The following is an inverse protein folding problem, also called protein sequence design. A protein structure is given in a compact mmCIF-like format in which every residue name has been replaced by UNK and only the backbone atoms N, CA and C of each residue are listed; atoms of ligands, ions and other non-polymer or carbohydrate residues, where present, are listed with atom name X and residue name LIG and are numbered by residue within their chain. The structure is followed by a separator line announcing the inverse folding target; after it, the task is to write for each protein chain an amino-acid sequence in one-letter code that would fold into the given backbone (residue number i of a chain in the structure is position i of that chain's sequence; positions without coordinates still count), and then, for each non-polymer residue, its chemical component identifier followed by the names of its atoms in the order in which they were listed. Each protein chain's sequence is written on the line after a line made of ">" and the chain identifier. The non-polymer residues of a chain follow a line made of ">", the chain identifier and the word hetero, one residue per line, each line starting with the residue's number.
data_IF_085317816305
#
_entry.id   IF_085317816305
#
_cell.length_a   1.000
_cell.length_b   1.000
_cell.length_c   1.000
_cell.angle_alpha   90.00
_cell.angle_beta   90.00
_cell.angle_gamma   90.00
#
_symmetry.space_group_name_H-M   'P 1'
#
loop_
_entity.id
_entity.type
_entity.pdbx_description
1 polymer ?
#
# COMPACT_ATOMS: atom_id res chain seq x y z
N UNK A 1 19.05 16.60 -1.85
CA UNK A 1 19.52 15.72 -3.17
C UNK A 1 20.36 14.57 -3.00
N UNK A 2 19.59 13.68 -2.27
CA UNK A 2 20.28 12.30 -1.57
C UNK A 2 20.37 10.97 -2.99
N UNK A 3 21.72 11.50 -3.57
CA UNK A 3 22.18 10.62 -4.55
C UNK A 3 22.45 9.29 -3.90
N UNK A 4 21.59 8.45 -3.36
CA UNK A 4 21.54 6.96 -3.16
C UNK A 4 22.29 5.72 -4.10
N UNK A 5 23.77 5.87 -4.02
CA UNK A 5 24.77 4.88 -4.98
C UNK A 5 24.37 3.47 -4.57
N UNK A 6 23.63 2.97 -5.69
CA UNK A 6 23.25 1.51 -5.63
C UNK A 6 24.39 1.02 -5.81
N UNK A 7 25.35 0.26 -5.24
CA UNK A 7 26.76 -0.51 -5.44
C UNK A 7 26.61 -1.54 -5.75
N UNK A 8 26.05 -2.30 -7.17
CA UNK A 8 26.28 -3.20 -7.60
C UNK A 8 27.37 -4.19 -7.11
N UNK A 9 26.65 -5.24 -6.38
CA UNK A 9 27.74 -6.33 -5.83
C UNK A 9 28.81 -7.09 -7.20
N UNK A 10 29.56 -6.87 -7.45
CA UNK A 10 30.43 -8.01 -8.31
C UNK A 10 30.20 -9.17 -8.34
N UNK A 11 29.89 -10.02 -9.32
CA UNK A 11 29.37 -10.83 -9.90
C UNK A 11 30.20 -12.21 -10.13
N UNK A 12 31.55 -11.55 -9.50
CA UNK A 12 32.94 -12.41 -9.62
C UNK A 12 33.11 -12.89 -8.09
N UNK A 13 32.13 -14.09 -7.74
CA UNK A 13 32.34 -14.86 -6.98
C UNK A 13 33.46 -15.66 -6.93
N UNK A 14 34.85 -15.16 -6.71
CA UNK A 14 35.53 -16.22 -6.51
C UNK A 14 35.47 -18.27 -5.88
N UNK A 15 35.77 -18.93 -6.68
CA UNK A 15 35.24 -20.35 -6.91
C UNK A 15 36.01 -20.63 -5.34
N UNK A 16 34.90 -20.73 -4.60
CA UNK A 16 35.53 -21.66 -3.26
C UNK A 16 34.90 -23.17 -3.63
N UNK A 17 36.01 -24.21 -3.68
CA UNK A 17 35.90 -25.15 -3.79
C UNK A 17 35.38 -25.98 -2.55
N UNK A 18 34.21 -25.87 -1.79
CA UNK A 18 33.81 -26.20 -0.92
C UNK A 18 32.22 -26.66 -1.13
N UNK A 19 31.57 -28.01 -0.10
CA UNK A 19 30.16 -28.65 -0.38
C UNK A 19 29.44 -27.47 -0.58
N UNK A 20 29.35 -26.24 -0.24
CA UNK A 20 27.82 -25.34 0.06
C UNK A 20 28.42 -24.08 -1.23
N UNK A 21 27.17 -24.10 -1.69
CA UNK A 21 26.77 -22.88 -2.66
C UNK A 21 26.59 -21.66 -2.19
N UNK A 22 27.17 -21.32 -0.51
CA UNK A 22 26.91 -20.06 0.69
C UNK A 22 28.29 -19.73 0.32
N UNK A 23 28.90 -17.84 0.16
CA UNK A 23 29.42 -17.37 0.34
C UNK A 23 28.98 -16.50 1.34
N UNK A 24 30.37 -16.38 2.51
CA UNK A 24 30.33 -15.34 3.73
C UNK A 24 30.91 -13.93 3.40
N UNK A 25 29.89 -12.91 3.71
CA UNK A 25 30.07 -11.34 3.85
C UNK A 25 30.25 -10.55 4.94
N UNK A 26 30.87 -9.82 4.96
CA UNK A 26 30.65 -8.86 6.28
C UNK A 26 29.95 -7.59 5.77
N UNK A 27 29.01 -6.78 6.77
CA UNK A 27 28.13 -5.80 6.29
C UNK A 27 29.30 -4.28 6.84
N UNK A 28 29.19 -3.23 6.84
CA UNK A 28 29.82 -2.59 7.25
C UNK A 28 29.73 -2.01 8.49
N UNK A 29 28.60 -2.38 9.26
CA UNK A 29 28.36 -2.59 10.85
C UNK A 29 28.62 -3.82 11.35
N UNK A 30 29.93 -4.74 10.59
CA UNK A 30 30.35 -5.70 10.98
C UNK A 30 29.24 -7.08 11.26
N UNK A 31 28.23 -7.03 10.78
CA UNK A 31 26.93 -7.69 10.59
C UNK A 31 27.46 -9.05 9.43
N UNK A 32 27.49 -10.21 10.18
CA UNK A 32 28.10 -11.36 8.83
C UNK A 32 27.03 -12.01 8.15
N UNK A 33 26.54 -11.80 7.47
CA UNK A 33 25.59 -12.48 6.26
C UNK A 33 26.27 -13.50 5.46
N UNK A 34 25.40 -14.49 5.26
CA UNK A 34 25.78 -15.79 4.45
C UNK A 34 25.21 -15.46 2.97
N UNK A 35 25.21 -15.21 1.61
CA UNK A 35 24.73 -15.46 0.20
C UNK A 35 24.83 -16.77 -0.21
N UNK A 36 23.66 -17.29 -1.07
CA UNK A 36 23.69 -18.37 -1.89
C UNK A 36 24.67 -17.70 -3.29
N UNK A 37 25.74 -18.64 -3.96
CA UNK A 37 26.47 -17.78 -4.71
C UNK A 37 26.26 -19.23 -5.54
N UNK A 38 25.69 -19.42 -6.61
CA UNK A 38 25.25 -20.31 -7.71
C UNK A 38 26.65 -20.60 -8.20
N UNK A 39 27.02 -22.19 -8.08
CA UNK A 39 28.02 -22.40 -8.77
C UNK A 39 28.56 -22.71 -10.28
N UNK A 40 27.11 -22.45 -11.01
CA UNK A 40 27.11 -22.53 -12.38
C UNK A 40 26.35 -21.50 -13.32
N UNK A 41 27.45 -20.70 -13.35
CA UNK A 41 26.81 -19.33 -14.42
C UNK A 41 26.38 -19.49 -15.47
N UNK A 42 25.46 -20.86 -15.85
CA UNK A 42 24.98 -21.27 -17.12
C UNK A 42 23.31 -21.80 -16.76
N UNK A 43 23.50 -21.46 -15.47
CA UNK A 43 22.07 -21.60 -15.17
C UNK A 43 20.83 -20.92 -15.22
N UNK A 44 20.27 -21.21 -16.21
CA UNK A 44 18.78 -20.59 -16.36
C UNK A 44 17.76 -20.27 -15.74
N UNK A 45 18.10 -18.68 -15.14
CA UNK A 45 16.72 -18.54 -14.23
C UNK A 45 16.04 -19.03 -14.35
N UNK A 46 14.88 -19.84 -13.40
CA UNK A 46 13.58 -20.52 -13.72
C UNK A 46 12.75 -19.52 -14.53
N UNK A 47 11.58 -19.32 -15.04
CA UNK A 47 10.70 -18.06 -15.22
C UNK A 47 9.49 -17.90 -14.40
N UNK A 48 9.70 -18.10 -12.95
CA UNK A 48 8.37 -17.54 -12.05
C UNK A 48 9.28 -17.01 -10.63
N UNK A 49 9.51 -15.59 -11.69
CA UNK A 49 9.47 -14.27 -10.96
C UNK A 49 9.40 -13.35 -11.62
N UNK A 50 8.70 -13.66 -12.90
CA UNK A 50 8.38 -12.02 -13.95
C UNK A 50 7.56 -11.34 -13.23
N UNK A 51 7.79 -10.52 -12.58
CA UNK A 51 6.53 -9.21 -12.20
C UNK A 51 5.53 -9.00 -13.00
N UNK A 52 4.81 -9.95 -13.64
CA UNK A 52 3.82 -9.34 -15.02
C UNK A 52 3.09 -8.58 -15.35
N UNK A 53 2.77 -7.98 -13.77
CA UNK A 53 2.03 -6.39 -13.63
C UNK A 53 3.01 -5.70 -12.48
N UNK A 54 3.15 -4.38 -13.29
CA UNK A 54 3.76 -3.25 -12.97
C UNK A 54 2.91 -2.64 -11.68
N UNK A 55 3.45 -2.68 -10.36
CA UNK A 55 2.69 -1.81 -9.43
C UNK A 55 2.16 -0.23 -9.80
N UNK A 56 0.75 -0.22 -9.50
CA UNK A 56 -0.10 1.16 -9.92
C UNK A 56 -1.44 1.19 -10.15
N UNK A 57 -1.64 2.26 -10.14
CA UNK A 57 -3.29 2.38 -10.36
C UNK A 57 -3.69 1.48 -11.62
N UNK A 58 -4.63 0.34 -11.30
CA UNK A 58 -5.58 -0.38 -11.95
C UNK A 58 -6.69 0.46 -12.85
N UNK A 59 -6.85 -0.10 -14.21
CA UNK A 59 -8.01 0.59 -14.61
C UNK A 59 -8.71 -0.02 -13.46
N UNK A 60 -10.52 0.94 -12.98
CA UNK A 60 -11.37 1.62 -14.00
C UNK A 60 -10.23 3.29 -13.22
N UNK A 61 -9.15 3.26 -12.46
CA UNK A 61 -8.76 4.28 -12.09
C UNK A 61 -7.26 4.90 -12.21
N UNK A 62 -6.60 4.03 -13.11
CA UNK A 62 -5.81 4.59 -14.34
C UNK A 62 -6.39 5.95 -15.07
N UNK A 63 -5.51 6.84 -14.74
CA UNK A 63 -5.74 7.95 -15.11
C UNK A 63 -6.06 9.32 -14.86
N UNK A 64 -6.66 8.70 -13.84
CA UNK A 64 -7.60 9.57 -13.15
C UNK A 64 -6.58 10.76 -12.24
N UNK A 65 -6.69 12.14 -12.56
CA UNK A 65 -5.94 13.17 -11.50
C UNK A 65 -6.49 13.61 -10.69
N UNK A 66 -7.57 13.98 -10.36
CA UNK A 66 -8.72 14.63 -9.85
C UNK A 66 -8.95 13.62 -8.30
N UNK A 67 -8.87 14.50 -7.25
CA UNK A 67 -8.63 14.15 -6.52
C UNK A 67 -9.84 13.39 -5.25
N UNK A 68 -11.17 14.37 -5.94
CA UNK A 68 -12.40 14.39 -5.93
C UNK A 68 -12.68 12.86 -6.23
N UNK A 69 -12.70 12.65 -7.58
CA UNK A 69 -12.93 11.71 -8.18
C UNK A 69 -11.99 10.03 -7.70
N UNK A 70 -11.21 10.59 -7.24
CA UNK A 70 -10.36 9.65 -7.11
C UNK A 70 -11.00 8.99 -5.47
N UNK A 71 -11.24 9.90 -4.24
CA UNK A 71 -11.80 10.15 -3.24
C UNK A 71 -13.47 9.26 -3.28
N UNK A 72 -14.65 9.75 -4.69
CA UNK A 72 -15.26 8.57 -5.08
C UNK A 72 -15.13 7.48 -5.64
N UNK A 73 -13.71 6.88 -5.78
CA UNK A 73 -13.73 5.21 -6.04
C UNK A 73 -13.64 4.77 -4.72
N UNK A 74 -13.36 5.42 -3.54
CA UNK A 74 -13.58 4.70 -1.96
C UNK A 74 -14.30 4.70 -1.62
N UNK A 75 -15.70 6.17 -1.35
CA UNK A 75 -16.37 6.19 -0.93
C UNK A 75 -18.06 5.98 -2.17
N UNK A 76 -18.54 5.58 -2.02
CA UNK A 76 -19.73 5.38 -3.04
C UNK A 76 -21.36 5.88 -2.47
N UNK A 77 -21.63 6.30 -3.70
CA UNK A 77 -23.09 7.04 -3.02
C UNK A 77 -23.86 6.56 -2.04
N UNK A 78 -23.94 4.64 -2.17
CA UNK A 78 -24.43 3.70 -1.34
C UNK A 78 -23.92 4.08 0.08
N UNK A 79 -22.64 3.73 0.38
CA UNK A 79 -21.86 4.90 1.55
C UNK A 79 -22.53 5.86 2.45
N UNK A 80 -22.67 6.85 1.20
CA UNK A 80 -22.77 8.22 1.66
C UNK A 80 -23.95 8.44 2.56
N UNK A 81 -25.20 7.80 1.23
CA UNK A 81 -26.44 7.02 2.01
C UNK A 81 -26.70 6.51 3.06
N UNK A 82 -25.97 5.10 3.03
CA UNK A 82 -25.94 4.50 4.63
C UNK A 82 -25.89 5.13 5.83
N UNK A 83 -24.65 6.26 5.26
CA UNK A 83 -24.28 7.07 6.68
C UNK A 83 -25.14 7.95 7.07
N UNK A 84 -25.75 8.53 6.06
CA UNK A 84 -26.98 9.65 6.56
C UNK A 84 -28.11 8.99 6.88
N UNK A 85 -28.43 8.21 6.62
CA UNK A 85 -29.71 7.24 7.36
C UNK A 85 -29.03 6.94 8.68
N UNK A 86 -28.26 6.25 9.26
CA UNK A 86 -27.57 6.05 10.11
C UNK A 86 -27.25 6.85 11.07
N UNK A 87 -27.19 8.03 10.89
CA UNK A 87 -26.63 9.36 11.39
C UNK A 87 -28.11 9.87 11.73
N UNK A 88 -29.04 9.70 10.75
CA UNK A 88 -30.71 10.84 10.76
C UNK A 88 -31.18 9.72 12.09
N UNK A 89 -31.31 8.77 12.09
CA UNK A 89 -31.45 7.74 13.14
C UNK A 89 -31.12 7.51 14.37
N UNK A 90 -29.60 7.99 14.78
CA UNK A 90 -29.48 8.29 15.59
C UNK A 90 -29.79 9.56 16.02
N UNK A 91 -29.61 10.58 15.48
CA UNK A 91 -29.65 11.79 15.92
C UNK A 91 -31.20 11.56 16.44
N UNK A 92 -32.36 11.24 16.07
CA UNK A 92 -33.78 10.58 16.19
C UNK A 92 -33.48 10.40 17.92
N UNK A 93 -33.22 9.04 17.86
CA UNK A 93 -32.72 8.32 19.25
C UNK A 93 -31.83 9.20 19.87
N UNK A 94 -30.98 9.86 20.07
CA UNK A 94 -30.47 10.78 21.29
C UNK A 94 -30.55 12.16 21.36
N UNK A 95 -31.96 12.79 20.47
CA UNK A 95 -32.60 13.83 20.54
C UNK A 95 -33.09 14.34 22.29
N UNK A 96 -33.91 13.05 22.61
CA UNK A 96 -35.03 13.17 23.18
C UNK A 96 -34.40 13.51 24.62
N UNK A 97 -34.90 14.70 25.17
CA UNK A 97 -34.80 15.11 26.50
C UNK A 97 -33.03 15.64 26.79
N UNK A 98 -32.35 15.32 25.88
CA UNK A 98 -30.51 15.53 25.83
C UNK A 98 -30.19 17.18 24.97
N UNK A 99 -31.33 17.49 23.81
CA UNK A 99 -30.85 19.11 23.80
C UNK A 99 -31.99 20.05 23.53
N UNK A 100 -31.47 20.77 24.37
CA UNK A 100 -32.67 22.43 24.04
C UNK A 100 -32.62 23.23 23.50
N UNK A 101 -31.63 23.24 22.47
CA UNK A 101 -31.60 23.78 20.86
C UNK A 101 -31.86 22.71 19.60
N UNK A 102 -33.47 22.67 19.16
CA UNK A 102 -33.44 21.89 17.27
C UNK A 102 -32.17 22.22 16.43
N UNK A 103 -31.71 23.50 16.71
CA UNK A 103 -30.46 23.18 15.75
C UNK A 103 -29.51 22.08 16.16
N UNK A 104 -29.36 21.69 17.04
CA UNK A 104 -27.62 20.61 17.16
C UNK A 104 -29.06 19.19 16.97
N UNK A 105 -30.39 19.42 16.62
CA UNK A 105 -30.83 17.84 15.92
C UNK A 105 -31.23 17.99 14.79
N UNK A 106 -30.97 18.34 13.86
CA UNK A 106 -31.26 18.97 12.49
C UNK A 106 -30.63 17.26 12.16
N UNK A 107 -31.43 17.19 11.04
CA UNK A 107 -31.05 16.22 10.31
C UNK A 107 -29.66 15.79 9.33
N UNK A 108 -29.09 15.23 8.83
CA UNK A 108 -28.04 15.25 8.41
C UNK A 108 -27.91 15.00 6.94
N UNK A 109 -27.41 15.66 5.87
CA UNK A 109 -27.82 15.51 4.36
C UNK A 109 -26.77 15.17 3.95
N UNK A 110 -26.73 14.27 2.79
CA UNK A 110 -25.51 14.26 1.81
C UNK A 110 -24.14 15.05 1.39
N UNK A 111 -24.85 16.11 1.13
CA UNK A 111 -24.32 17.52 1.31
C UNK A 111 -23.23 17.35 2.16
N UNK A 112 -23.76 17.44 3.13
CA UNK A 112 -22.88 17.62 4.63
C UNK A 112 -21.90 16.58 4.88
N UNK A 113 -22.43 15.37 4.77
CA UNK A 113 -20.97 14.35 4.74
C UNK A 113 -20.39 14.28 3.01
N UNK A 114 -20.70 15.34 2.25
CA UNK A 114 -19.58 15.10 0.78
C UNK A 114 -18.62 17.05 0.93
N UNK A 115 -19.08 17.95 1.89
CA UNK A 115 -18.56 19.01 2.49
C UNK A 115 -17.38 19.16 2.73
#
# INVERSE_FOLDING_TARGET
>A
DDSESKQELDENCEFYDGPSNFIYYTGKDGTKGKTYCPQNKNIRTRSKNIVTHLPGAKQPVEGILEPLKIWQKFVDNEMVQLIVQQTNEQIVTESHGRYSRETYTRPTSTAEIEA
#
